data_IF_350140304405
#
_entry.id   IF_350140304405
#
_cell.length_a   1.000
_cell.length_b   1.000
_cell.length_c   1.000
_cell.angle_alpha   90.00
_cell.angle_beta   90.00
_cell.angle_gamma   90.00
#
_symmetry.space_group_name_H-M   'P 1'
#
loop_
_entity.id
_entity.type
_entity.pdbx_description
1 polymer ?
#
# COMPACT_ATOMS: atom_id res chain seq x y z
N UNK A 1 7.01 -20.91 -6.81
CA UNK A 1 7.44 -20.47 -8.39
C UNK A 1 7.27 -19.03 -8.38
N UNK A 2 5.54 -19.01 -7.75
CA UNK A 2 5.18 -17.62 -7.33
C UNK A 2 5.92 -16.53 -6.78
N UNK A 3 7.17 -17.35 -5.46
CA UNK A 3 7.37 -16.39 -4.44
C UNK A 3 8.96 -16.08 -4.89
N UNK A 4 9.05 -16.65 -6.35
CA UNK A 4 10.59 -16.05 -6.90
C UNK A 4 10.75 -15.14 -7.85
N UNK A 5 9.48 -14.27 -8.07
CA UNK A 5 9.03 -13.60 -9.11
C UNK A 5 10.28 -12.04 -8.88
N UNK A 6 11.33 -11.91 -9.78
CA UNK A 6 12.66 -10.92 -9.25
C UNK A 6 12.14 -9.68 -10.09
N UNK A 7 11.14 -9.86 -11.34
CA UNK A 7 10.87 -8.81 -11.99
C UNK A 7 9.23 -8.58 -11.76
N UNK A 8 8.69 -7.50 -12.12
CA UNK A 8 7.10 -7.64 -12.12
C UNK A 8 7.26 -7.18 -13.82
N UNK A 9 6.34 -8.39 -14.19
CA UNK A 9 5.76 -8.94 -15.07
C UNK A 9 5.32 -7.49 -16.76
N UNK A 10 5.49 -7.64 -17.28
CA UNK A 10 5.29 -6.58 -18.61
C UNK A 10 3.77 -7.30 -19.10
N UNK A 11 3.06 -6.40 -19.49
CA UNK A 11 2.19 -7.14 -20.25
C UNK A 11 1.34 -6.50 -21.50
N UNK A 12 0.25 -6.65 -21.88
CA UNK A 12 -0.21 -5.78 -23.14
C UNK A 12 -0.55 -4.17 -22.99
N UNK A 13 -0.79 -4.15 -21.83
CA UNK A 13 -1.22 -2.92 -21.13
C UNK A 13 -0.45 -2.42 -19.97
N UNK A 14 0.82 -2.78 -20.37
CA UNK A 14 1.45 -2.25 -18.64
C UNK A 14 2.42 -0.73 -19.57
N UNK A 15 2.56 0.80 -19.17
CA UNK A 15 3.09 1.38 -19.79
C UNK A 15 4.78 1.25 -19.94
N UNK A 16 5.36 1.57 -21.16
CA UNK A 16 6.74 1.34 -21.56
C UNK A 16 7.48 2.21 -20.51
N UNK A 17 7.14 3.15 -19.91
CA UNK A 17 7.72 4.44 -19.02
C UNK A 17 6.93 4.45 -17.85
N UNK A 18 7.77 4.79 -16.50
CA UNK A 18 7.14 4.82 -15.22
C UNK A 18 6.82 6.57 -15.69
N UNK A 19 7.11 7.04 -16.02
CA UNK A 19 6.76 8.79 -15.94
C UNK A 19 5.61 8.53 -17.10
N UNK A 20 5.39 7.79 -17.67
CA UNK A 20 4.23 8.29 -19.05
C UNK A 20 3.09 9.24 -18.02
N UNK A 21 2.68 10.49 -18.82
CA UNK A 21 1.63 11.24 -18.50
C UNK A 21 0.82 10.76 -19.47
N UNK A 22 0.88 10.31 -20.22
CA UNK A 22 -0.47 9.83 -21.04
C UNK A 22 -0.74 8.62 -21.59
N UNK A 23 -0.80 7.59 -20.79
CA UNK A 23 -1.13 6.29 -20.89
C UNK A 23 -2.08 5.97 -21.31
N UNK A 24 -2.11 4.65 -22.15
CA UNK A 24 -3.39 4.16 -22.49
C UNK A 24 -4.62 3.79 -22.00
N UNK A 25 -5.78 3.93 -22.30
CA UNK A 25 -6.49 3.98 -21.31
C UNK A 25 -6.83 2.66 -20.48
N UNK A 26 -7.05 1.60 -21.23
CA UNK A 26 -6.62 0.35 -20.50
C UNK A 26 -5.87 0.32 -19.22
N UNK A 27 -4.70 1.07 -19.71
CA UNK A 27 -3.56 0.92 -18.67
C UNK A 27 -3.60 1.81 -17.10
N UNK A 28 -4.28 2.98 -17.57
CA UNK A 28 -5.40 3.84 -16.43
C UNK A 28 -6.32 3.42 -15.95
N UNK A 29 -7.27 2.43 -16.34
CA UNK A 29 -7.99 2.00 -15.68
C UNK A 29 -7.84 1.05 -14.79
N UNK A 30 -6.87 -0.05 -15.30
CA UNK A 30 -6.37 -0.78 -14.49
C UNK A 30 -5.51 -0.66 -13.11
N UNK A 31 -4.72 0.78 -13.64
CA UNK A 31 -3.81 1.26 -12.40
C UNK A 31 -5.31 1.75 -11.33
N UNK A 32 -6.55 2.40 -11.67
CA UNK A 32 -6.94 2.48 -10.77
C UNK A 32 -8.09 1.86 -10.15
N UNK A 33 -8.48 0.78 -10.65
CA UNK A 33 -8.65 -0.58 -10.06
C UNK A 33 -7.63 -1.15 -9.03
N UNK A 34 -6.53 -1.50 -9.69
CA UNK A 34 -5.48 -1.89 -8.83
C UNK A 34 -5.17 -1.15 -7.33
N UNK A 35 -5.34 0.15 -7.52
CA UNK A 35 -5.21 1.11 -6.43
C UNK A 35 -6.45 0.69 -5.39
N UNK A 36 -7.93 0.92 -6.27
CA UNK A 36 -9.12 0.88 -5.32
C UNK A 36 -9.11 -0.65 -4.99
N UNK A 37 -8.49 -1.94 -4.99
CA UNK A 37 -8.45 -2.75 -4.25
C UNK A 37 -7.40 -2.51 -2.99
N UNK A 38 -5.82 -2.16 -3.69
CA UNK A 38 -5.51 -1.93 -2.27
C UNK A 38 -5.75 -1.04 -1.19
N UNK A 39 -6.49 0.12 -1.77
CA UNK A 39 -7.22 0.82 -0.74
C UNK A 39 -7.95 0.14 0.20
N UNK A 40 -9.20 -0.30 -0.30
CA UNK A 40 -9.67 -1.37 0.36
C UNK A 40 -9.43 -2.44 0.74
N UNK A 41 -8.19 -3.21 0.81
CA UNK A 41 -7.79 -3.97 1.55
C UNK A 41 -6.52 -3.06 2.54
N UNK A 42 -6.61 -2.57 2.39
CA UNK A 42 -6.04 -1.08 3.75
C UNK A 42 -7.17 -1.29 4.54
N UNK A 43 -8.22 -0.38 4.38
CA UNK A 43 -9.34 -0.28 5.18
C UNK A 43 -10.06 -1.75 5.65
N UNK A 44 -10.38 -2.74 5.08
CA UNK A 44 -10.23 -4.02 5.53
C UNK A 44 -9.20 -4.77 6.62
N UNK A 45 -8.08 -4.02 6.62
CA UNK A 45 -7.39 -4.67 7.79
C UNK A 45 -7.79 -3.41 9.14
N UNK A 46 -8.02 -2.38 8.88
CA UNK A 46 -8.57 -1.50 9.62
C UNK A 46 -9.55 -1.68 10.53
N UNK A 47 -10.74 -2.43 9.24
CA UNK A 47 -11.90 -2.66 9.96
C UNK A 47 -11.80 -4.16 11.02
N UNK A 48 -10.47 -4.86 10.61
CA UNK A 48 -10.98 -6.17 11.37
C UNK A 48 -10.61 -5.92 13.04
N UNK A 49 -10.05 -4.83 13.44
CA UNK A 49 -9.75 -4.68 14.74
C UNK A 49 -8.79 -5.79 15.28
N UNK A 50 -7.83 -6.13 14.70
CA UNK A 50 -6.80 -7.10 14.78
C UNK A 50 -5.37 -6.46 14.82
N UNK A 51 -5.20 -5.17 14.14
CA UNK A 51 -4.05 -4.55 14.28
C UNK A 51 -4.17 -4.07 12.65
N UNK A 52 -3.51 -2.69 12.23
CA UNK A 52 -3.41 -2.16 10.50
C UNK A 52 -2.08 -2.53 10.09
N UNK A 53 -1.67 -2.03 9.20
CA UNK A 53 -0.38 -1.96 8.40
C UNK A 53 0.30 -0.46 8.91
N UNK A 54 1.39 -0.89 9.01
CA UNK A 54 2.77 -0.14 9.84
C UNK A 54 2.24 1.73 9.62
N UNK A 55 2.24 2.01 8.30
CA UNK A 55 1.54 3.30 7.89
C UNK A 55 0.44 3.35 8.53
N UNK A 56 -0.96 2.63 8.09
CA UNK A 56 -2.10 2.97 8.43
C UNK A 56 -2.03 2.72 10.73
N UNK A 57 -1.15 2.26 10.85
CA UNK A 57 -0.84 2.34 12.73
C UNK A 57 -0.76 3.49 12.36
N UNK A 58 0.18 3.99 12.23
CA UNK A 58 0.79 5.71 12.24
C UNK A 58 -0.37 6.76 11.70
N UNK A 59 -1.24 6.58 10.73
CA UNK A 59 -2.35 7.55 10.16
C UNK A 59 -3.50 7.52 11.19
N UNK A 60 -4.00 5.91 11.96
CA UNK A 60 -5.05 6.03 13.09
C UNK A 60 -4.10 6.81 14.18
N UNK A 61 -3.08 6.53 14.78
CA UNK A 61 -2.54 7.10 15.68
C UNK A 61 -2.83 8.42 15.53
N UNK A 62 -2.77 9.05 14.43
CA UNK A 62 -2.45 10.80 14.66
C UNK A 62 -4.36 11.20 14.27
N UNK A 63 -5.02 10.32 14.06
CA UNK A 63 -6.42 10.58 13.44
C UNK A 63 -7.24 10.59 15.08
N UNK A 64 -6.41 9.48 15.54
CA UNK A 64 -7.32 9.44 17.51
C UNK A 64 -6.76 10.93 18.05
N UNK A 65 -5.64 11.32 17.81
CA UNK A 65 -5.36 12.81 18.27
C UNK A 65 -5.96 14.28 17.35
N UNK A 66 -6.35 14.17 16.40
CA UNK A 66 -7.15 15.32 15.71
C UNK A 66 -8.35 15.13 14.82
N UNK A 67 -9.11 15.49 14.80
CA UNK A 67 -10.15 15.49 14.23
C UNK A 67 -10.37 15.55 12.68
N UNK A 68 -9.41 14.83 12.24
CA UNK A 68 -9.17 13.83 10.85
C UNK A 68 -9.48 12.54 10.55
N UNK A 69 -10.80 12.32 9.33
CA UNK A 69 -10.21 10.70 9.37
C UNK A 69 -9.13 10.66 8.95
N UNK A 70 -9.27 8.79 9.26
CA UNK A 70 -7.79 8.04 8.93
C UNK A 70 -7.31 7.96 7.33
N UNK A 71 -8.45 8.34 6.33
CA UNK A 71 -7.75 8.27 4.78
C UNK A 71 -7.54 10.17 4.89
N UNK A 72 -7.54 10.71 5.31
CA UNK A 72 -7.47 12.34 5.48
C UNK A 72 -5.77 12.34 5.79
N UNK A 73 -5.95 11.42 7.26
CA UNK A 73 -3.88 11.05 7.32
C UNK A 73 -3.07 10.70 6.44
N UNK A 74 -3.75 9.56 5.79
CA UNK A 74 -2.92 8.71 5.10
C UNK A 74 -2.79 9.43 3.79
N UNK A 75 -3.66 10.90 3.44
CA UNK A 75 -3.40 11.45 2.34
C UNK A 75 -2.19 12.46 2.50
N UNK A 76 -2.09 13.05 3.53
CA UNK A 76 -1.17 13.85 4.63
C UNK A 76 -0.30 13.57 4.76
N UNK A 77 0.05 11.99 4.94
CA UNK A 77 1.22 11.24 5.24
C UNK A 77 2.05 11.04 3.93
N UNK A 78 1.40 10.90 3.03
CA UNK A 78 1.64 10.76 1.53
C UNK A 78 1.92 11.67 1.03
N UNK A 79 1.55 13.11 1.02
CA UNK A 79 1.91 14.19 0.87
C UNK A 79 3.84 14.30 1.26
N UNK A 80 3.51 14.33 3.04
CA UNK A 80 5.02 14.57 3.72
C UNK A 80 6.07 13.27 3.23
N UNK A 81 5.45 12.31 2.72
CA UNK A 81 6.53 11.34 2.43
C UNK A 81 7.08 12.13 0.69
N UNK A 82 6.18 12.24 -0.07
CA UNK A 82 6.71 13.17 -1.37
C UNK A 82 7.58 14.26 -0.99
N UNK A 83 7.28 14.83 -0.29
CA UNK A 83 8.65 15.91 -0.16
C UNK A 83 9.87 15.37 0.54
N UNK A 84 9.91 14.28 1.09
CA UNK A 84 11.56 13.73 1.07
C UNK A 84 11.70 13.13 -0.42
N UNK A 85 11.17 12.87 -1.40
CA UNK A 85 11.71 12.26 -2.53
C UNK A 85 12.56 13.42 -3.16
N UNK A 86 12.41 14.58 -2.82
CA UNK A 86 13.54 15.83 -3.22
C UNK A 86 14.40 15.81 -2.88
N UNK A 87 15.05 15.55 -1.59
CA UNK A 87 16.43 15.25 -1.87
C UNK A 87 16.96 13.92 -1.80
N UNK A 88 16.13 12.82 -2.64
CA UNK A 88 16.25 11.60 -3.09
C UNK A 88 16.11 11.48 -4.09
N UNK A 89 15.96 12.66 -5.16
CA UNK A 89 16.27 12.84 -6.86
C UNK A 89 14.74 11.60 -7.21
N UNK A 90 13.65 11.23 -6.46
CA UNK A 90 13.25 10.35 -6.79
C UNK A 90 11.81 11.14 -7.71
N UNK A 91 11.13 10.85 -8.53
CA UNK A 91 9.85 11.90 -9.69
C UNK A 91 8.99 10.90 -9.27
N UNK A 92 7.67 11.72 -8.88
CA UNK A 92 6.17 11.50 -8.75
C UNK A 92 5.47 10.95 -10.20
N UNK A 93 5.14 10.32 -10.78
CA UNK A 93 4.57 9.52 -11.64
C UNK A 93 2.99 9.56 -11.35
N UNK A 94 2.28 9.63 -12.21
CA UNK A 94 0.61 9.13 -12.40
C UNK A 94 0.42 8.36 -11.46
N UNK A 95 0.67 7.30 -11.38
CA UNK A 95 0.48 6.07 -10.43
C UNK A 95 0.76 6.05 -8.99
N UNK A 96 2.19 7.36 -8.64
CA UNK A 96 2.22 8.45 -7.20
C UNK A 96 0.98 8.73 -6.96
N UNK A 97 0.44 10.16 -7.65
CA UNK A 97 -0.69 10.55 -7.13
C UNK A 97 -1.72 10.25 -7.13
N UNK A 98 -2.19 9.50 -7.98
CA UNK A 98 -3.33 8.78 -7.30
C UNK A 98 -3.41 7.67 -6.39
N UNK A 99 -2.48 7.21 -6.31
CA UNK A 99 -2.13 6.20 -5.24
C UNK A 99 -2.20 6.59 -4.02
N UNK A 100 -1.75 8.06 -3.68
CA UNK A 100 -2.03 8.76 -2.68
C UNK A 100 -3.34 9.36 -2.42
N UNK A 101 -4.12 9.44 -3.63
CA UNK A 101 -5.85 9.86 -3.45
C UNK A 101 -6.59 8.47 -3.21
N UNK A 102 -6.58 7.64 -4.25
CA UNK A 102 -7.49 6.82 -4.38
C UNK A 102 -7.08 5.81 -2.67
N UNK A 103 -6.04 5.68 -2.70
CA UNK A 103 -6.13 4.43 -1.00
C UNK A 103 -6.98 5.51 -0.09
N UNK A 104 -5.97 6.84 0.32
CA UNK A 104 -6.66 7.62 1.07
C UNK A 104 -8.37 7.53 0.89
N UNK A 105 -8.76 8.06 -0.10
CA UNK A 105 -10.63 7.84 0.05
C UNK A 105 -11.44 6.67 0.12
N UNK A 106 -10.61 5.15 -0.28
CA UNK A 106 -11.14 3.99 0.03
C UNK A 106 -10.92 3.42 0.95
N UNK A 107 -10.07 3.70 2.24
CA UNK A 107 -9.70 3.75 3.33
C UNK A 107 -10.52 4.07 4.08
N UNK A 108 -11.23 5.56 3.78
CA UNK A 108 -12.78 6.39 4.37
C UNK A 108 -13.49 5.12 3.95
N UNK A 109 -14.08 5.11 2.85
CA UNK A 109 -15.26 4.28 2.45
C UNK A 109 -15.35 2.90 3.32
N UNK A 110 -14.16 2.22 2.95
CA UNK A 110 -13.94 1.37 3.71
C UNK A 110 -14.44 0.72 5.14
N UNK A 111 -14.59 2.10 6.35
CA UNK A 111 -14.17 2.06 6.90
C UNK A 111 -15.90 2.95 7.68
N UNK A 112 -16.29 3.59 6.69
CA UNK A 112 -17.89 3.92 6.44
C UNK A 112 -18.82 3.30 6.11
N UNK A 113 -18.35 1.74 5.40
CA UNK A 113 -19.63 1.08 5.10
C UNK A 113 -19.27 -0.24 5.77
N UNK A 114 -18.71 -0.89 5.91
CA UNK A 114 -18.09 -1.92 6.96
C UNK A 114 -17.62 -2.30 8.08
N UNK A 115 -18.76 -3.02 8.48
CA UNK A 115 -18.56 -3.21 10.34
C UNK A 115 -17.82 -3.96 10.71
N UNK A 116 -16.92 -3.67 11.90
CA UNK A 116 -16.06 -5.12 12.33
C UNK A 116 -17.16 -5.80 13.00
N UNK A 117 -16.10 -7.16 12.53
CA UNK A 117 -16.94 -8.60 12.91
C UNK A 117 -17.05 -8.64 14.39
N UNK A 118 -18.39 -9.36 14.77
CA UNK A 118 -18.38 -9.21 16.18
C UNK A 118 -17.37 -10.37 17.00
N UNK A 119 -17.06 -11.18 16.09
CA UNK A 119 -15.89 -12.55 16.72
C UNK A 119 -14.93 -12.56 16.32
N UNK A 120 -13.74 -12.87 17.38
CA UNK A 120 -12.03 -12.74 16.85
C UNK A 120 -11.87 -13.76 15.54
N UNK A 121 -12.44 -14.49 15.35
CA UNK A 121 -12.39 -15.19 14.30
C UNK A 121 -12.55 -14.91 13.13
N UNK A 122 -13.34 -14.58 12.82
CA UNK A 122 -14.00 -13.48 11.84
C UNK A 122 -13.68 -12.19 11.42
N UNK A 123 -12.67 -11.62 12.57
CA UNK A 123 -11.88 -10.67 12.68
C UNK A 123 -10.63 -11.10 12.13
N UNK A 124 -10.19 -12.25 12.38
CA UNK A 124 -8.88 -12.74 11.92
C UNK A 124 -8.96 -13.19 10.32
N UNK A 125 -10.29 -13.58 9.65
CA UNK A 125 -10.45 -13.90 8.81
C UNK A 125 -10.15 -12.78 7.85
N UNK A 126 -10.87 -11.94 8.09
CA UNK A 126 -11.24 -10.42 7.81
C UNK A 126 -9.64 -9.98 7.18
N UNK A 127 -8.98 -9.64 8.20
CA UNK A 127 -7.75 -9.40 8.12
C UNK A 127 -6.74 -10.03 7.10
N UNK A 128 -7.03 -11.48 6.93
CA UNK A 128 -6.18 -12.59 5.79
C UNK A 128 -6.29 -11.80 4.58
N UNK A 129 -8.07 -12.13 4.37
CA UNK A 129 -8.70 -11.50 2.85
C UNK A 129 -8.25 -10.20 3.01
N UNK A 130 -8.08 -9.09 3.53
CA UNK A 130 -7.44 -7.75 3.67
C UNK A 130 -6.23 -7.60 3.24
N UNK A 131 -5.20 -8.32 3.88
CA UNK A 131 -3.53 -9.29 3.15
C UNK A 131 -3.52 -9.05 1.83
N UNK A 132 -4.78 -10.55 1.44
CA UNK A 132 -4.33 -10.60 0.19
C UNK A 132 -5.47 -9.41 -0.92
N UNK A 133 -6.33 -9.45 -0.44
CA UNK A 133 -6.79 -7.71 -1.29
C UNK A 133 -6.06 -6.67 -1.71
N UNK A 134 -4.77 -6.47 -0.24
CA UNK A 134 -4.02 -5.46 -0.65
C UNK A 134 -2.67 -5.86 -1.81
N UNK A 135 -2.79 -7.25 -1.86
CA UNK A 135 -1.47 -7.77 -2.82
C UNK A 135 -1.95 -8.11 -4.06
N UNK A 136 -3.12 -8.29 -4.07
CA UNK A 136 -3.62 -8.29 -5.50
C UNK A 136 -3.59 -6.97 -5.87
N UNK A 137 -4.47 -5.83 -5.72
CA UNK A 137 -4.39 -4.66 -5.83
C UNK A 137 -2.93 -3.81 -6.26
N UNK A 138 -1.77 -4.44 -4.99
CA UNK A 138 -0.62 -4.05 -5.23
C UNK A 138 0.30 -4.85 -6.52
N UNK A 139 -0.13 -6.11 -6.79
CA UNK A 139 0.38 -6.47 -8.16
C UNK A 139 -0.25 -5.95 -9.59
N UNK A 140 -1.34 -5.21 -9.17
CA UNK A 140 -2.31 -4.97 -10.58
C UNK A 140 -1.91 -3.51 -10.70
N UNK A 141 -1.28 -2.69 -9.79
CA UNK A 141 -1.16 -1.33 -10.06
C UNK A 141 0.69 -0.98 -10.14
N UNK A 142 1.44 -2.06 -10.21
CA UNK A 142 2.69 -2.52 -10.05
C UNK A 142 3.27 -2.48 -11.80
N UNK A 143 2.17 -3.75 -12.28
CA UNK A 143 2.56 -4.26 -13.61
C UNK A 143 1.98 -2.69 -14.26
N UNK A 144 0.99 -1.78 -14.29
CA UNK A 144 0.42 -0.87 -14.86
C UNK A 144 2.00 0.32 -15.18
N UNK A 145 3.12 0.29 -14.60
CA UNK A 145 4.40 0.88 -14.51
C UNK A 145 3.95 2.96 -14.51
N UNK A 146 3.26 3.12 -13.67
CA UNK A 146 3.07 4.44 -14.14
C UNK A 146 3.72 5.86 -13.10
N UNK A 147 4.53 5.07 -12.17
CA UNK A 147 5.17 5.16 -10.98
C UNK A 147 5.38 4.51 -9.30
N UNK A 148 5.75 4.56 -8.91
CA UNK A 148 5.73 3.93 -7.62
C UNK A 148 4.95 4.66 -6.52
N UNK A 149 4.43 3.76 -5.65
CA UNK A 149 3.45 4.51 -4.30
C UNK A 149 4.58 5.40 -3.82
N UNK A 150 4.08 6.75 -2.60
CA UNK A 150 4.63 7.36 -2.03
C UNK A 150 6.03 6.92 -1.37
N UNK A 151 5.45 5.67 -0.53
CA UNK A 151 6.21 5.17 0.65
C UNK A 151 6.78 3.96 -0.12
N UNK A 152 6.80 3.32 -1.48
CA UNK A 152 7.75 2.67 -2.36
C UNK A 152 8.86 3.46 -2.95
N UNK A 153 8.71 4.20 -3.13
CA UNK A 153 9.77 5.48 -3.95
C UNK A 153 10.29 6.08 -2.68
N UNK A 154 9.88 6.37 -1.46
CA UNK A 154 10.97 6.45 -0.37
C UNK A 154 11.83 5.70 -0.07
N UNK A 155 10.85 4.25 -0.17
CA UNK A 155 12.04 3.37 0.49
C UNK A 155 12.93 3.01 -0.62
N UNK A 156 13.13 3.03 -2.05
CA UNK A 156 13.82 3.01 -3.41
C UNK A 156 14.90 4.02 -2.98
N UNK A 157 14.17 5.29 -2.67
CA UNK A 157 15.48 6.89 -2.54
C UNK A 157 16.09 6.63 -1.41
N UNK A 158 15.96 6.34 -0.29
CA UNK A 158 16.62 5.74 1.13
C UNK A 158 17.51 4.79 0.43
N UNK A 159 17.24 3.65 -0.37
CA UNK A 159 18.11 2.51 -0.51
C UNK A 159 19.29 3.05 -1.34
N UNK A 160 18.91 3.89 -2.79
CA UNK A 160 19.81 4.43 -3.32
C UNK A 160 20.69 5.10 -2.49
N UNK A 161 20.52 6.07 -1.65
CA UNK A 161 21.44 7.15 -1.22
C UNK A 161 22.09 6.68 0.10
N UNK A 162 21.68 5.49 0.76
CA UNK A 162 22.34 4.94 1.70
C UNK A 162 23.20 3.57 1.52
N UNK A 163 23.00 2.87 -0.10
CA UNK A 163 23.44 1.72 -0.62
C UNK A 163 23.39 0.66 0.49
N UNK A 164 22.19 0.44 1.69
CA UNK A 164 21.53 -0.42 2.36
C UNK A 164 20.91 -1.21 1.36
N UNK A 165 20.61 -2.48 2.09
CA UNK A 165 19.98 -3.55 1.04
C UNK A 165 18.02 -3.05 1.66
N UNK A 166 17.22 -2.80 0.90
CA UNK A 166 15.98 -2.75 0.64
C UNK A 166 15.03 -3.14 1.83
N UNK A 167 15.62 -4.54 2.66
CA UNK A 167 14.56 -4.94 3.35
C UNK A 167 15.47 -4.49 4.68
N UNK A 168 16.38 -4.12 4.64
CA UNK A 168 16.93 -3.36 5.83
C UNK A 168 16.20 -2.05 5.93
N UNK A 169 16.29 -0.93 4.86
CA UNK A 169 15.26 0.40 5.01
C UNK A 169 13.91 -0.04 4.75
N UNK A 170 13.21 -0.90 4.20
CA UNK A 170 11.94 -1.15 5.25
C UNK A 170 11.82 -1.72 6.81
N UNK A 171 12.47 -2.69 6.96
CA UNK A 171 12.18 -2.85 8.30
C UNK A 171 12.52 -1.53 9.24
N UNK A 172 13.39 -1.15 8.56
CA UNK A 172 13.52 0.60 9.73
C UNK A 172 12.47 1.52 9.79
N UNK A 173 12.21 1.81 8.40
CA UNK A 173 10.84 3.00 8.34
C UNK A 173 9.32 2.21 8.79
N UNK A 174 9.59 0.42 8.50
CA UNK A 174 8.02 0.06 9.30
C UNK A 174 8.21 0.03 10.63
N UNK A 175 9.25 -0.36 10.99
CA UNK A 175 9.37 -0.38 12.57
C UNK A 175 8.98 1.03 13.14
N UNK A 176 9.47 2.30 12.55
CA UNK A 176 9.72 2.94 13.04
C UNK A 176 8.25 3.92 13.15
N UNK A 177 7.34 3.85 11.46
CA UNK A 177 6.05 4.11 11.98
C UNK A 177 5.52 3.92 12.63
N UNK A 178 5.18 2.51 12.46
CA UNK A 178 4.29 1.64 13.48
C UNK A 178 4.49 2.00 15.45
N UNK A 179 5.89 1.88 15.49
CA UNK A 179 6.15 2.62 16.94
C UNK A 179 5.71 3.88 17.44
N UNK A 180 5.77 4.67 16.57
CA UNK A 180 5.15 6.16 16.60
C UNK A 180 3.54 5.89 16.51
N UNK A 181 2.83 5.49 15.54
CA UNK A 181 1.46 4.88 15.65
C UNK A 181 1.11 4.16 16.47
N UNK A 182 1.36 3.01 17.43
CA UNK A 182 1.81 2.72 18.42
C UNK A 182 1.60 3.52 19.84
N UNK A 183 2.64 4.42 19.88
CA UNK A 183 2.45 5.61 20.82
C UNK A 183 1.47 6.69 21.01
N UNK A 184 0.70 6.87 19.20
CA UNK A 184 -0.53 7.69 19.63
C UNK A 184 -1.25 7.14 19.59
N UNK A 185 -1.43 5.41 20.05
CA UNK A 185 -3.15 5.09 20.16
C UNK A 185 -3.38 4.59 18.71
N UNK A 186 -2.50 4.32 18.24
CA UNK A 186 -2.69 3.09 16.72
C UNK A 186 -2.66 1.67 17.00
N UNK A 187 -3.84 1.25 16.55
CA UNK A 187 -3.50 -0.29 16.77
C UNK A 187 -2.62 -1.55 15.92
N UNK A 188 -2.17 -2.11 16.88
CA UNK A 188 -0.76 -2.85 16.67
C UNK A 188 -1.29 -4.40 17.40
N UNK A 189 -1.42 -5.54 16.56
CA UNK A 189 -2.01 -6.66 16.70
C UNK A 189 -1.50 -7.57 15.63
N UNK A 190 -2.57 -9.13 15.93
CA UNK A 190 -1.77 -10.13 14.95
C UNK A 190 -1.92 -9.83 13.65
N UNK A 191 -3.42 -8.65 13.28
CA UNK A 191 -3.00 -8.12 11.58
C UNK A 191 -1.81 -7.54 11.05
N UNK A 192 -1.02 -6.83 12.06
CA UNK A 192 -0.02 -6.11 12.14
C UNK A 192 0.84 -6.96 11.58
N UNK A 193 0.97 -8.03 12.17
CA UNK A 193 1.94 -9.35 11.73
C UNK A 193 1.28 -9.92 10.51
N UNK A 194 0.35 -10.09 10.51
CA UNK A 194 -0.14 -11.21 9.13
C UNK A 194 0.33 -10.28 8.06
N UNK A 195 -0.06 -8.55 8.15
CA UNK A 195 0.59 -8.16 7.04
C UNK A 195 2.10 -7.64 7.22
N UNK A 196 2.77 -7.59 7.95
CA UNK A 196 4.37 -7.68 7.52
C UNK A 196 4.84 -8.40 7.28
N UNK A 197 4.21 -10.06 7.60
CA UNK A 197 4.93 -10.89 6.87
C UNK A 197 4.28 -11.67 5.58
N UNK A 198 2.41 -11.80 5.47
CA UNK A 198 2.34 -11.64 4.21
C UNK A 198 2.20 -10.69 3.51
N UNK A 199 2.16 -9.80 3.44
CA UNK A 199 1.95 -8.65 2.35
C UNK A 199 3.05 -8.92 1.07
N UNK A 200 4.25 -9.82 1.45
CA UNK A 200 5.33 -9.85 0.49
C UNK A 200 4.68 -10.79 -0.45
N UNK A 201 4.81 -12.24 -0.01
CA UNK A 201 3.76 -13.41 -0.70
C UNK A 201 2.22 -12.79 -1.47
N UNK A 202 1.55 -11.89 -0.81
CA UNK A 202 0.41 -11.78 -1.76
C UNK A 202 0.89 -10.71 -2.56
N UNK A 203 1.31 -9.87 -2.82
CA UNK A 203 1.92 -9.13 -4.09
C UNK A 203 2.42 -9.96 -5.04
N UNK A 204 3.42 -10.80 -4.47
CA UNK A 204 3.83 -11.64 -5.53
C UNK A 204 2.84 -12.95 -6.24
N UNK A 205 1.99 -12.43 -5.42
CA UNK A 205 0.95 -13.77 -5.77
C UNK A 205 -0.26 -12.82 -6.88
N UNK A 206 -0.58 -11.26 -6.49
CA UNK A 206 -0.76 -10.02 -7.21
C UNK A 206 0.02 -10.30 -8.90
N UNK A 207 1.21 -10.30 -9.04
CA UNK A 207 2.17 -10.03 -9.84
C UNK A 207 1.86 -11.41 -10.97
N UNK A 208 1.96 -12.54 -9.78
CA UNK A 208 1.51 -13.98 -11.02
C UNK A 208 0.54 -13.73 -11.71
N UNK A 209 -0.87 -13.56 -10.89
CA UNK A 209 -1.94 -14.07 -11.92
C UNK A 209 -2.06 -12.60 -12.47
N UNK A 210 -1.67 -11.30 -12.63
CA UNK A 210 -1.72 -10.35 -13.48
C UNK A 210 -0.88 -10.87 -14.73
N UNK A 211 0.07 -11.11 -14.27
CA UNK A 211 1.34 -11.71 -15.89
C UNK A 211 0.49 -13.05 -16.12
N UNK A 212 -0.11 -13.61 -15.95
CA UNK A 212 -0.66 -14.81 -16.28
C UNK A 212 -1.83 -14.68 -16.92
N UNK A 213 -3.29 -13.79 -16.56
CA UNK A 213 -4.26 -13.45 -17.31
C UNK A 213 -3.69 -12.47 -18.41
N UNK A 214 -2.72 -11.85 -18.25
CA UNK A 214 -2.71 -10.61 -19.61
C UNK A 214 -1.65 -10.85 -20.48
N UNK A 215 -0.74 -11.81 -20.36
CA UNK A 215 0.38 -12.54 -21.35
C UNK A 215 -0.42 -13.17 -22.35
#
# INVERSE_FOLDING_TARGET
MFLSIKNIPKVSWSSEKPLNFKPKISTFLFLCFGLTLFGLGEGLLIVSFTGASPWSVLAQGISLNVDLSIGTITLFLSIGVLIFWLPLNQKPGIGTILNALIVAVMIDISIALISTPENYISQLLLAFIAVLTVGLGGGIYLVANLGAGPRDGLMVGLQQKTNLPIAAVRAFLEITVVSIGWYLGGTVGVGTLLFAFGIGPAVALGLFLTGKLFN
#
